data_IF_822884441926
#
_entry.id   IF_822884441926
#
_cell.length_a   1.000
_cell.length_b   1.000
_cell.length_c   1.000
_cell.angle_alpha   90.00
_cell.angle_beta   90.00
_cell.angle_gamma   90.00
#
_symmetry.space_group_name_H-M   'P 1'
#
loop_
_entity.id
_entity.type
_entity.pdbx_description
1 polymer ?
#
# COMPACT_ATOMS: atom_id res chain seq x y z
N UNK A 1 -18.88 -21.00 -1.18
CA UNK A 1 -17.50 -20.71 -1.94
C UNK A 1 -16.79 -18.49 -1.69
N UNK A 2 -16.27 -18.71 -1.25
CA UNK A 2 -15.55 -17.22 -0.73
C UNK A 2 -15.98 -16.40 -1.92
N UNK A 3 -16.31 -15.13 -1.73
CA UNK A 3 -16.47 -14.33 -2.60
C UNK A 3 -15.18 -14.22 -3.36
N UNK A 4 -15.20 -13.16 -4.72
CA UNK A 4 -14.06 -13.08 -5.94
C UNK A 4 -13.39 -12.20 -5.13
N UNK A 5 -13.70 -11.53 -4.46
CA UNK A 5 -12.99 -10.19 -4.29
C UNK A 5 -12.13 -10.29 -2.95
N UNK A 6 -12.59 -11.34 -1.93
CA UNK A 6 -11.84 -12.09 -0.97
C UNK A 6 -10.78 -13.22 -1.62
N UNK A 7 -11.11 -14.07 -2.78
CA UNK A 7 -10.27 -15.17 -3.54
C UNK A 7 -8.66 -13.97 -3.91
N UNK A 8 -9.36 -13.00 -4.91
CA UNK A 8 -8.58 -12.44 -5.28
C UNK A 8 -7.43 -11.72 -4.40
N UNK A 9 -7.68 -11.24 -3.34
CA UNK A 9 -6.78 -10.84 -2.31
C UNK A 9 -5.72 -11.88 -2.03
N UNK A 10 -6.30 -13.47 -1.62
CA UNK A 10 -5.58 -14.39 -1.39
C UNK A 10 -4.60 -14.90 -2.11
N UNK A 11 -5.10 -14.63 -3.77
CA UNK A 11 -3.95 -14.76 -4.47
C UNK A 11 -3.15 -13.82 -4.64
N UNK A 12 -3.48 -12.76 -4.55
CA UNK A 12 -2.68 -11.68 -4.41
C UNK A 12 -1.44 -11.93 -3.46
N UNK A 13 -1.40 -12.35 -2.53
CA UNK A 13 -0.41 -12.58 -1.19
C UNK A 13 0.08 -13.91 -1.66
N UNK A 14 -0.53 -14.77 -2.35
CA UNK A 14 0.36 -16.09 -2.50
C UNK A 14 1.32 -15.98 -3.50
N UNK A 15 0.86 -14.93 -4.70
CA UNK A 15 1.77 -15.08 -5.81
C UNK A 15 3.26 -14.20 -4.92
N UNK A 16 3.66 -13.28 -3.84
CA UNK A 16 4.14 -12.32 -3.94
C UNK A 16 5.36 -13.04 -4.08
N UNK A 17 7.25 -12.75 -4.46
CA UNK A 17 8.08 -13.47 -4.35
C UNK A 17 8.34 -13.50 -2.87
N UNK A 18 9.09 -15.11 -2.25
CA UNK A 18 9.76 -15.49 -1.24
C UNK A 18 10.08 -14.72 -0.33
N UNK A 19 10.92 -13.36 -0.68
CA UNK A 19 11.38 -12.71 0.12
C UNK A 19 10.44 -11.52 0.63
N UNK A 20 9.73 -11.48 0.01
CA UNK A 20 8.35 -10.65 0.52
C UNK A 20 7.53 -11.38 1.29
N UNK A 21 6.91 -12.44 1.48
CA UNK A 21 6.35 -13.46 2.37
C UNK A 21 6.97 -13.66 3.42
N UNK A 22 8.61 -13.59 3.16
CA UNK A 22 9.11 -14.04 4.36
C UNK A 22 9.32 -13.11 5.33
N UNK A 23 9.71 -11.69 4.69
CA UNK A 23 9.64 -10.28 5.57
C UNK A 23 8.11 -10.31 6.19
N UNK A 24 7.12 -10.91 5.61
CA UNK A 24 5.47 -10.18 6.34
C UNK A 24 5.27 -11.44 7.25
N UNK A 25 5.75 -12.32 6.96
CA UNK A 25 5.49 -13.94 8.13
C UNK A 25 6.35 -12.71 9.76
N UNK A 26 7.40 -12.94 9.40
CA UNK A 26 8.31 -12.33 10.96
C UNK A 26 8.34 -10.77 11.38
N UNK A 27 7.91 -9.82 10.41
CA UNK A 27 7.39 -8.46 10.98
C UNK A 27 5.74 -8.25 10.97
N UNK A 28 4.50 -9.14 10.84
CA UNK A 28 3.59 -9.06 11.05
C UNK A 28 3.15 -9.79 12.03
N UNK A 29 1.64 -9.50 12.82
CA UNK A 29 1.17 -10.24 13.70
C UNK A 29 0.12 -11.15 13.21
N UNK A 30 -1.22 -10.40 12.20
CA UNK A 30 -2.00 -10.83 11.26
C UNK A 30 -1.94 -10.48 9.96
N UNK A 31 -2.74 -10.81 8.86
CA UNK A 31 -3.44 -10.28 7.83
C UNK A 31 -5.02 -10.95 8.30
N UNK A 32 -6.08 -10.13 8.33
CA UNK A 32 -7.30 -10.17 8.18
C UNK A 32 -7.85 -9.96 7.00
N UNK A 33 -8.67 -10.42 5.92
CA UNK A 33 -9.58 -10.79 4.47
C UNK A 33 -11.07 -11.12 5.28
N UNK A 34 -11.83 -10.08 4.56
CA UNK A 34 -13.26 -10.53 5.17
C UNK A 34 -14.47 -9.47 3.74
N UNK A 35 -15.65 -9.81 4.33
CA UNK A 35 -16.61 -8.46 3.40
C UNK A 35 -16.79 -7.32 4.61
N UNK A 36 -17.25 -6.31 3.75
CA UNK A 36 -17.00 -5.07 4.31
C UNK A 36 -16.22 -4.27 4.68
N UNK A 37 -16.09 -2.97 4.63
CA UNK A 37 -14.92 -2.34 5.49
C UNK A 37 -14.01 -2.73 6.53
N UNK A 38 -13.10 -1.72 6.80
CA UNK A 38 -12.43 -2.18 7.66
C UNK A 38 -13.37 -2.14 9.22
N UNK A 39 -14.13 -1.32 10.05
CA UNK A 39 -14.67 -1.89 10.75
C UNK A 39 -15.49 -3.41 11.06
N UNK A 40 -15.78 -3.73 9.84
CA UNK A 40 -16.88 -5.02 10.04
C UNK A 40 -15.73 -5.85 9.62
N UNK A 41 -14.17 -6.11 10.33
CA UNK A 41 -13.80 -7.09 10.61
C UNK A 41 -12.66 -7.13 11.73
N UNK A 42 -12.81 -8.48 12.12
CA UNK A 42 -12.48 -8.66 13.45
C UNK A 42 -12.70 -7.71 14.78
N UNK A 43 -11.87 -7.28 15.70
CA UNK A 43 -11.81 -6.66 16.41
C UNK A 43 -12.05 -5.08 15.70
N UNK A 44 -12.13 -4.60 14.80
CA UNK A 44 -11.92 -3.18 14.39
C UNK A 44 -13.34 -2.07 14.51
N UNK A 45 -14.73 -2.88 15.10
CA UNK A 45 -15.74 -2.54 15.26
C UNK A 45 -15.40 -1.33 15.94
N UNK A 46 -14.38 -0.68 16.66
CA UNK A 46 -14.06 0.54 17.58
C UNK A 46 -13.78 1.66 16.31
N UNK A 47 -13.62 1.49 14.99
CA UNK A 47 -13.36 2.07 14.40
C UNK A 47 -14.53 3.00 12.91
N UNK A 48 -15.56 1.88 13.49
CA UNK A 48 -17.31 2.33 13.24
C UNK A 48 -16.95 3.96 13.20
N UNK A 49 -17.65 5.04 12.28
CA UNK A 49 -18.28 6.21 12.34
C UNK A 49 -16.59 6.88 12.58
N UNK A 50 -15.44 6.68 13.11
CA UNK A 50 -14.09 7.18 13.48
C UNK A 50 -13.45 7.87 11.90
N UNK A 51 -13.49 9.16 11.97
CA UNK A 51 -13.14 9.78 10.75
C UNK A 51 -11.05 9.36 10.66
N UNK A 52 -11.07 9.15 9.63
CA UNK A 52 -9.62 9.24 8.83
C UNK A 52 -8.74 10.10 9.16
N UNK A 53 -7.74 10.16 9.09
CA UNK A 53 -6.93 10.80 9.65
C UNK A 53 -6.73 12.18 8.48
N UNK A 54 -7.16 11.71 7.29
CA UNK A 54 -7.20 12.64 6.18
C UNK A 54 -8.53 13.72 6.56
N UNK A 55 -9.48 12.95 7.04
CA UNK A 55 -10.58 14.32 7.78
C UNK A 55 -11.60 13.86 6.58
N UNK A 56 -11.68 13.18 5.05
CA UNK A 56 -12.56 13.19 4.43
C UNK A 56 -13.73 12.29 4.45
N UNK A 57 -13.29 11.63 5.16
CA UNK A 57 -14.00 10.02 5.46
C UNK A 57 -13.98 9.51 6.44
N UNK A 58 -15.01 8.27 7.05
CA UNK A 58 -14.77 7.05 8.09
C UNK A 58 -14.22 6.09 7.28
N UNK A 59 -13.57 5.27 8.69
CA UNK A 59 -13.16 4.11 8.24
C UNK A 59 -13.94 2.75 7.54
N UNK A 60 -15.45 3.31 7.54
CA UNK A 60 -16.39 2.42 7.06
C UNK A 60 -16.37 2.45 5.45
N UNK A 61 -15.63 3.51 5.04
CA UNK A 61 -15.30 3.28 3.68
C UNK A 61 -13.97 3.07 3.28
N UNK A 62 -12.93 2.76 3.94
CA UNK A 62 -12.18 2.12 3.42
C UNK A 62 -12.27 1.17 2.96
N UNK A 63 -11.27 0.24 2.14
CA UNK A 63 -11.24 -1.14 0.94
C UNK A 63 -10.01 -2.00 2.17
N UNK A 64 -9.12 -1.14 2.88
CA UNK A 64 -8.20 -2.03 3.91
C UNK A 64 -7.29 -0.57 4.73
N UNK A 65 -6.87 -1.16 5.39
CA UNK A 65 -5.84 -1.01 5.88
C UNK A 65 -4.84 -1.63 7.04
N UNK A 66 -3.79 -0.57 7.47
CA UNK A 66 -2.32 -1.39 7.66
C UNK A 66 -2.22 -0.47 9.11
N UNK A 67 -1.96 -1.44 10.31
CA UNK A 67 -1.30 -0.49 11.59
C UNK A 67 -1.53 -1.47 12.50
N UNK A 68 -0.47 -1.12 13.83
CA UNK A 68 -0.55 -1.83 14.31
C UNK A 68 0.02 -3.74 14.34
N UNK A 69 1.00 -3.51 13.15
CA UNK A 69 1.62 -4.63 12.64
C UNK A 69 0.59 -6.15 12.23
N UNK A 70 -0.43 -5.36 11.80
CA UNK A 70 -1.48 -5.92 11.07
C UNK A 70 -2.14 -5.48 9.98
N UNK A 71 -2.44 -6.24 8.88
CA UNK A 71 -3.19 -5.89 7.70
C UNK A 71 -4.36 -5.86 7.82
N UNK A 72 -5.57 -5.83 7.34
CA UNK A 72 -6.84 -5.82 6.85
C UNK A 72 -7.64 -5.01 5.72
N UNK A 73 -7.98 -6.04 5.01
CA UNK A 73 -8.47 -5.75 3.46
C UNK A 73 -9.90 -6.35 3.55
N UNK A 74 -10.46 -5.49 3.34
CA UNK A 74 -11.87 -5.58 2.80
C UNK A 74 -12.68 -5.59 1.33
N UNK A 75 -14.15 -5.98 1.02
CA UNK A 75 -14.57 -5.59 0.08
C UNK A 75 -14.72 -4.61 -1.08
N UNK A 76 -14.51 -3.51 0.12
CA UNK A 76 -15.13 -2.02 -0.19
C UNK A 76 -13.65 -1.95 -1.53
N UNK A 77 -14.78 -0.84 -3.02
CA UNK A 77 -13.81 -0.34 -3.84
C UNK A 77 -12.91 0.21 -3.35
N UNK A 78 -11.58 0.31 -3.62
CA UNK A 78 -10.69 1.25 -3.62
C UNK A 78 -9.71 1.94 -4.80
N UNK A 79 -9.56 3.55 -4.98
CA UNK A 79 -8.91 3.68 -6.10
C UNK A 79 -7.37 3.08 -6.34
N UNK A 80 -6.35 2.43 -5.48
CA UNK A 80 -5.42 2.06 -5.29
C UNK A 80 -5.37 0.74 -6.60
N UNK A 81 -3.99 0.77 -7.45
CA UNK A 81 -4.50 -0.37 -8.26
C UNK A 81 -4.60 -1.55 -7.94
N UNK A 82 -4.25 -2.23 -6.56
CA UNK A 82 -4.30 -3.34 -5.90
C UNK A 82 -4.56 -3.16 -4.17
N UNK A 83 -6.05 -3.18 -3.50
CA UNK A 83 -6.15 -2.91 -2.36
C UNK A 83 -4.87 -3.89 -1.38
N UNK A 84 -5.04 -5.54 -1.51
CA UNK A 84 -3.79 -6.38 -0.66
C UNK A 84 -2.34 -5.65 -0.82
N UNK A 85 -2.14 -5.66 -2.26
CA UNK A 85 -1.07 -5.12 -2.15
C UNK A 85 -0.47 -3.50 -1.78
N UNK A 86 -1.67 -2.88 -1.70
CA UNK A 86 -1.46 -1.28 -1.19
C UNK A 86 -1.24 -1.52 0.45
N UNK A 87 -1.94 -2.80 1.19
CA UNK A 87 -1.65 -2.56 2.55
C UNK A 87 -0.38 -3.20 3.04
N UNK A 88 0.04 -4.22 1.79
CA UNK A 88 1.30 -4.98 2.04
C UNK A 88 2.25 -3.93 1.82
N UNK A 89 2.42 -2.90 1.42
CA UNK A 89 2.97 -1.98 1.00
C UNK A 89 3.34 -1.00 1.78
N UNK A 90 2.45 -0.94 2.92
CA UNK A 90 2.38 -0.12 3.63
C UNK A 90 3.15 -0.98 4.84
N UNK A 91 3.08 -2.70 4.94
CA UNK A 91 3.45 -3.42 5.96
C UNK A 91 5.07 -3.48 5.30
N UNK A 92 5.67 -3.56 4.62
CA UNK A 92 6.53 -3.64 3.94
C UNK A 92 7.58 -1.96 4.08
N UNK A 93 6.78 -1.28 4.05
CA UNK A 93 6.93 0.50 4.49
C UNK A 93 7.58 0.42 6.04
N UNK A 94 6.74 -0.27 6.56
CA UNK A 94 7.44 0.11 8.09
C UNK A 94 8.30 -1.15 8.71
N UNK A 95 8.16 -2.60 8.31
CA UNK A 95 9.10 -3.85 8.56
C UNK A 95 10.37 -3.59 8.14
N UNK A 96 10.81 -2.72 7.16
CA UNK A 96 11.72 -2.70 6.65
C UNK A 96 12.65 -1.58 6.97
N UNK A 97 12.03 -0.53 7.69
CA UNK A 97 12.26 0.54 8.71
C UNK A 97 13.13 0.52 9.06
N UNK A 98 14.23 1.45 9.52
CA UNK A 98 14.71 1.27 10.78
C UNK A 98 14.57 2.33 11.99
N UNK A 99 14.39 1.67 12.93
CA UNK A 99 14.11 2.39 14.25
C UNK A 99 12.74 2.60 14.14
N UNK A 100 11.90 3.92 14.25
CA UNK A 100 10.44 4.70 13.95
C UNK A 100 10.24 5.30 13.06
N UNK A 101 11.71 5.03 11.86
CA UNK A 101 11.25 5.41 10.37
C UNK A 101 10.94 4.07 9.79
N UNK A 102 10.43 4.51 8.91
CA UNK A 102 9.61 3.59 7.87
C UNK A 102 10.61 4.17 6.50
N UNK A 103 10.44 2.92 5.78
CA UNK A 103 11.28 2.97 4.40
C UNK A 103 11.04 3.88 3.79
N UNK A 104 9.84 4.60 3.76
CA UNK A 104 9.70 6.14 2.61
C UNK A 104 10.26 7.08 3.53
N UNK A 105 10.69 6.76 4.89
CA UNK A 105 11.41 8.01 5.61
C UNK A 105 12.66 7.58 5.03
N UNK A 106 13.10 6.87 4.75
CA UNK A 106 14.79 7.23 4.54
C UNK A 106 15.01 8.20 3.20
N UNK A 107 16.21 8.49 3.08
CA UNK A 107 17.04 9.79 2.68
C UNK A 107 16.49 8.94 0.84
N UNK A 108 17.11 7.50 0.46
CA UNK A 108 17.19 6.90 -0.88
C UNK A 108 15.43 7.11 -1.44
N UNK A 109 14.72 7.16 -0.33
CA UNK A 109 12.78 6.83 -1.08
C UNK A 109 12.51 8.42 -1.25
N UNK A 110 13.15 9.20 0.19
CA UNK A 110 12.85 10.89 -0.15
C UNK A 110 13.14 10.91 -1.37
N UNK A 111 14.43 11.25 -1.78
CA UNK A 111 15.18 11.53 -2.91
C UNK A 111 14.45 11.23 -4.29
N UNK A 112 13.85 9.54 -4.00
CA UNK A 112 13.39 9.27 -5.59
C UNK A 112 11.78 9.92 -5.63
N UNK A 113 11.00 10.15 -4.08
CA UNK A 113 9.59 11.00 -4.23
C UNK A 113 10.25 12.35 -4.80
N UNK A 114 11.18 13.10 -3.93
CA UNK A 114 10.87 14.61 -4.82
C UNK A 114 11.39 14.53 -5.92
N UNK A 115 11.92 13.60 -6.82
CA UNK A 115 12.01 13.40 -8.61
C UNK A 115 10.96 13.52 -8.67
N UNK A 116 9.93 12.19 -8.61
CA UNK A 116 8.85 12.13 -8.80
C UNK A 116 7.30 13.05 -8.68
N UNK A 117 7.88 14.12 -7.85
CA UNK A 117 7.02 14.74 -6.98
C UNK A 117 6.43 15.74 -8.01
N UNK A 118 6.83 16.42 -9.29
CA UNK A 118 6.50 16.72 -10.05
C UNK A 118 5.66 16.76 -11.29
N UNK A 119 5.68 15.26 -11.34
CA UNK A 119 4.83 14.07 -11.94
C UNK A 119 3.37 13.95 -11.42
N UNK A 120 3.45 13.62 -10.46
CA UNK A 120 2.43 12.99 -9.62
C UNK A 120 0.85 13.97 -10.01
N UNK A 121 -0.12 13.43 -10.32
CA UNK A 121 -1.09 13.94 -11.41
C UNK A 121 -2.25 13.63 -9.77
N UNK A 122 -2.42 12.98 -8.84
CA UNK A 122 -3.19 12.46 -7.26
C UNK A 122 -2.64 13.47 -6.80
N UNK A 123 -3.83 14.19 -6.18
CA UNK A 123 -3.56 15.07 -4.62
C UNK A 123 -3.16 14.14 -3.49
N UNK A 124 -3.42 12.87 -3.51
CA UNK A 124 -3.64 11.87 -2.15
C UNK A 124 -1.77 11.52 -2.05
N UNK A 125 -0.92 11.32 -3.29
CA UNK A 125 0.40 11.02 -3.38
C UNK A 125 1.33 12.33 -2.91
N UNK A 126 0.60 13.35 -3.16
CA UNK A 126 1.58 14.79 -2.92
C UNK A 126 0.89 15.49 -1.57
N UNK A 127 -0.09 14.41 -0.86
CA UNK A 127 -0.11 14.83 0.93
C UNK A 127 1.08 15.47 1.55
N UNK A 128 0.94 16.40 2.23
CA UNK A 128 2.38 17.09 2.95
C UNK A 128 2.57 16.39 4.12
N UNK A 129 4.06 16.05 4.58
CA UNK A 129 4.85 15.54 6.00
C UNK A 129 5.15 13.57 4.95
N UNK A 130 4.81 12.93 6.11
CA UNK A 130 5.20 11.93 5.52
C UNK A 130 4.02 10.82 4.89
N UNK A 131 2.80 11.43 4.79
CA UNK A 131 1.80 11.26 4.63
C UNK A 131 1.53 10.40 3.07
N UNK A 132 2.25 11.67 2.15
CA UNK A 132 2.23 11.39 0.56
C UNK A 132 3.33 10.40 0.22
N UNK A 133 4.55 10.28 0.85
CA UNK A 133 5.53 9.44 0.60
C UNK A 133 5.22 8.28 0.92
N UNK A 134 4.59 8.13 2.16
CA UNK A 134 3.75 6.69 2.27
C UNK A 134 2.71 6.10 1.42
N UNK A 135 1.45 6.84 1.48
CA UNK A 135 0.81 6.72 0.46
C UNK A 135 1.14 6.59 -0.95
N UNK A 136 2.04 7.50 -2.01
CA UNK A 136 3.16 6.69 -3.52
C UNK A 136 3.83 5.73 -2.87
N UNK A 137 4.60 5.35 -2.23
CA UNK A 137 5.49 3.88 -1.78
C UNK A 137 4.10 3.04 -2.14
N UNK A 138 3.47 2.95 -1.22
CA UNK A 138 2.47 1.81 -0.80
C UNK A 138 1.92 1.49 -2.52
N UNK A 139 1.00 2.47 -2.99
CA UNK A 139 0.37 2.83 -4.44
C UNK A 139 1.39 1.95 -5.62
N UNK A 140 2.74 2.80 -5.12
CA UNK A 140 4.24 2.26 -6.53
C UNK A 140 3.85 0.58 -6.36
N UNK A 141 3.95 -0.10 -5.15
CA UNK A 141 4.36 -1.11 -4.49
C UNK A 141 3.39 -1.45 -5.12
N UNK A 142 2.33 -1.65 -5.24
CA UNK A 142 0.86 -2.28 -5.22
C UNK A 142 0.47 -2.25 -7.13
N UNK A 143 1.15 -1.20 -7.89
CA UNK A 143 1.28 -0.92 -9.28
C UNK A 143 2.34 -2.44 -9.84
N UNK A 144 3.42 -2.20 -9.24
CA UNK A 144 4.49 -3.25 -9.65
C UNK A 144 4.10 -4.55 -9.35
N UNK A 145 3.77 -4.96 -8.05
CA UNK A 145 3.41 -6.40 -7.74
C UNK A 145 2.25 -7.11 -7.86
N UNK A 146 0.94 -6.18 -8.29
CA UNK A 146 -0.19 -6.83 -8.91
C UNK A 146 0.08 -6.84 -10.46
N UNK A 147 1.40 -6.29 -11.06
CA UNK A 147 1.41 -6.33 -12.36
C UNK A 147 0.44 -5.82 -13.26
N UNK A 148 0.40 -4.33 -12.70
CA UNK A 148 -0.35 -3.10 -13.54
C UNK A 148 0.62 -2.18 -13.53
N UNK A 149 2.05 -2.00 -13.99
CA UNK A 149 3.06 -1.21 -14.08
C UNK A 149 2.18 0.04 -15.25
N UNK A 150 1.60 -0.02 -16.08
CA UNK A 150 0.91 1.31 -16.61
C UNK A 150 0.34 2.23 -15.72
N UNK A 151 -0.33 1.56 -14.62
CA UNK A 151 -0.78 2.14 -13.67
C UNK A 151 0.29 2.98 -12.56
N UNK A 152 1.22 2.49 -12.38
CA UNK A 152 2.40 3.56 -12.01
C UNK A 152 2.71 4.69 -12.99
N UNK A 153 2.87 4.18 -14.34
CA UNK A 153 2.95 5.10 -15.72
C UNK A 153 1.93 6.35 -15.41
N UNK A 154 0.39 6.15 -15.18
CA UNK A 154 -0.61 7.30 -15.25
C UNK A 154 -0.60 7.69 -13.99
N UNK A 155 0.58 7.64 -12.70
CA UNK A 155 0.17 8.09 -11.06
C UNK A 155 1.12 9.33 -11.31
N UNK A 156 2.15 8.84 -12.56
CA UNK A 156 3.09 9.75 -12.70
C UNK A 156 3.63 10.61 -14.06
N UNK A 157 2.24 11.15 -14.66
CA UNK A 157 1.36 12.28 -15.48
C UNK A 157 1.99 11.52 -16.95
N UNK A 158 2.68 10.23 -17.15
CA UNK A 158 2.99 9.92 -17.99
C UNK A 158 4.33 9.68 -18.33
N UNK A 159 5.11 10.37 -17.31
CA UNK A 159 6.50 10.00 -17.27
C UNK A 159 7.52 8.86 -16.78
N UNK A 160 7.67 8.09 -17.86
CA UNK A 160 8.03 6.88 -17.85
C UNK A 160 9.77 6.76 -17.41
N UNK A 161 10.24 7.71 -17.18
CA UNK A 161 11.63 8.06 -16.40
C UNK A 161 11.24 7.85 -15.16
N UNK A 162 10.63 8.28 -14.48
CA UNK A 162 10.34 8.63 -13.18
C UNK A 162 9.69 7.55 -13.04
N UNK A 163 9.09 6.91 -13.79
CA UNK A 163 8.18 5.32 -13.40
C UNK A 163 9.32 4.37 -13.43
N UNK A 164 10.25 4.19 -14.47
CA UNK A 164 11.60 3.32 -14.49
C UNK A 164 12.30 3.62 -12.79
N UNK A 165 12.54 4.17 -12.61
CA UNK A 165 12.94 4.79 -11.60
C UNK A 165 12.58 4.13 -9.77
N UNK A 166 11.39 4.36 -10.09
CA UNK A 166 10.46 3.29 -9.29
C UNK A 166 10.58 2.05 -9.39
N UNK A 167 10.61 1.89 -10.53
CA UNK A 167 10.49 -0.03 -10.69
C UNK A 167 11.89 -0.49 -10.13
N UNK A 168 12.91 0.57 -10.48
CA UNK A 168 14.22 -0.22 -10.23
C UNK A 168 14.56 -0.43 -8.78
N UNK A 169 13.81 0.95 -7.95
CA UNK A 169 14.04 0.90 -6.34
C UNK A 169 13.16 -0.31 -5.83
N UNK A 170 12.49 -0.84 -6.40
CA UNK A 170 11.24 -1.91 -5.92
C UNK A 170 11.82 -3.02 -6.61
N UNK A 171 12.81 -3.38 -7.46
CA UNK A 171 13.31 -4.47 -8.24
C UNK A 171 14.42 -4.77 -7.75
N UNK A 172 15.57 -3.52 -7.14
CA UNK A 172 16.22 -4.07 -6.42
C UNK A 172 16.32 -4.49 -5.12
N UNK A 173 15.16 -4.15 -4.42
CA UNK A 173 14.53 -4.62 -2.68
C UNK A 173 13.99 -5.89 -2.82
N UNK A 174 13.13 -6.20 -3.51
CA UNK A 174 11.63 -6.95 -3.41
C UNK A 174 12.11 -7.79 -5.08
N UNK A 175 12.93 -7.90 -5.87
CA UNK A 175 12.79 -8.83 -6.73
C UNK A 175 11.42 -8.90 -7.86
N UNK A 176 10.91 -7.84 -7.75
CA UNK A 176 9.57 -7.27 -8.57
C UNK A 176 9.59 -6.45 -9.88
#
# INVERSE_FOLDING_TARGET
MPPPQIVRAIDRLADLPQIIKAKLATGLDAIYVGMGGVPSLDDMGQLSGVPLPSGRATWDACAGAYGERKIIVGSRPSPSPDVMCHEIGHALDDVDGSGDQWQSDSEEFHNLYEQCLPHMVSAFHRQPGLLGRREFFADAFAAIASRQRPALVEMLGGDTRSALNVMLYFNVRYGI
#
